data_IF_397309194912
#
_entry.id   IF_397309194912
#
_cell.length_a   1.000
_cell.length_b   1.000
_cell.length_c   1.000
_cell.angle_alpha   90.00
_cell.angle_beta   90.00
_cell.angle_gamma   90.00
#
_symmetry.space_group_name_H-M   'P 1'
#
loop_
_entity.id
_entity.type
_entity.pdbx_description
1 polymer ?
#
# COMPACT_ATOMS: atom_id res chain seq x y z
N UNK A 1 -28.40 7.12 -11.53
CA UNK A 1 -27.62 6.98 -10.25
C UNK A 1 -26.26 7.88 -10.11
N UNK A 2 -26.61 9.07 -9.93
CA UNK A 2 -25.49 9.82 -10.26
C UNK A 2 -24.65 9.50 -8.63
N UNK A 3 -23.36 8.79 -8.95
CA UNK A 3 -22.44 9.31 -7.89
C UNK A 3 -22.20 10.52 -7.60
N UNK A 4 -22.51 10.85 -6.81
CA UNK A 4 -22.15 12.39 -6.12
C UNK A 4 -20.04 12.03 -6.00
N UNK A 5 -19.92 12.71 -7.03
CA UNK A 5 -18.01 13.08 -6.80
C UNK A 5 -17.77 13.52 -5.11
N UNK A 6 -17.15 13.17 -4.35
CA UNK A 6 -17.00 14.08 -3.18
C UNK A 6 -16.15 15.61 -3.57
N UNK A 7 -16.31 16.61 -2.78
CA UNK A 7 -15.66 17.94 -3.45
C UNK A 7 -14.69 17.75 -2.55
N UNK A 8 -13.48 17.44 -3.66
CA UNK A 8 -12.35 17.78 -3.66
C UNK A 8 -12.02 19.54 -2.31
N UNK A 9 -11.49 18.81 -0.71
CA UNK A 9 -10.83 19.95 -0.07
C UNK A 9 -9.97 20.37 -0.89
N UNK A 10 -9.16 21.35 -0.27
CA UNK A 10 -8.22 22.10 -0.38
C UNK A 10 -6.81 21.70 0.76
N UNK A 11 -5.70 21.70 0.99
CA UNK A 11 -4.68 21.69 2.01
C UNK A 11 -4.32 22.37 2.79
N UNK A 12 -4.76 21.83 4.35
CA UNK A 12 -4.96 22.96 4.80
C UNK A 12 -3.57 23.55 5.43
N UNK A 13 -3.39 24.86 6.04
CA UNK A 13 -2.18 25.63 5.64
C UNK A 13 -1.14 25.01 6.53
N UNK A 14 0.26 24.83 5.97
CA UNK A 14 1.22 24.19 6.27
C UNK A 14 1.24 22.22 5.79
N UNK A 15 0.12 21.82 4.98
CA UNK A 15 0.65 20.78 4.74
C UNK A 15 1.15 20.72 2.87
N UNK A 16 2.22 19.63 2.66
CA UNK A 16 2.48 19.37 1.23
C UNK A 16 1.75 19.18 0.74
N UNK A 17 1.53 20.14 -0.49
CA UNK A 17 0.25 20.21 -1.81
C UNK A 17 0.65 19.05 -2.29
N UNK A 18 1.62 18.42 -2.70
CA UNK A 18 2.11 16.84 -3.71
C UNK A 18 1.25 15.52 -2.83
N UNK A 19 1.39 15.64 -1.40
CA UNK A 19 1.12 14.65 -0.64
C UNK A 19 -0.61 14.81 -0.17
N UNK A 20 -1.24 15.85 -0.49
CA UNK A 20 -2.51 16.22 -0.86
C UNK A 20 -3.07 15.81 -1.74
N UNK A 21 -1.94 15.92 -3.23
CA UNK A 21 -2.62 15.80 -4.48
C UNK A 21 -2.95 14.00 -4.69
N UNK A 22 -2.00 13.28 -3.90
CA UNK A 22 -1.73 11.62 -3.86
C UNK A 22 -2.78 11.49 -2.96
N UNK A 23 -3.78 11.81 -2.03
CA UNK A 23 -5.28 11.65 -1.30
C UNK A 23 -6.32 12.04 -1.90
N UNK A 24 -6.45 12.64 -3.73
CA UNK A 24 -7.42 13.01 -3.97
C UNK A 24 -8.50 11.96 -4.50
N UNK A 25 -7.48 11.19 -5.32
CA UNK A 25 -8.25 10.00 -6.22
C UNK A 25 -7.30 8.52 -5.36
N UNK A 26 -8.66 7.33 -5.42
CA UNK A 26 -7.48 6.09 -5.23
C UNK A 26 -6.59 5.22 -6.04
N UNK A 27 -6.49 5.66 -7.33
CA UNK A 27 -5.51 5.00 -7.95
C UNK A 27 -4.23 5.76 -7.56
N UNK A 28 -4.72 7.11 -7.61
CA UNK A 28 -3.03 7.97 -7.20
C UNK A 28 -2.51 8.17 -5.52
N UNK A 29 -3.63 7.86 -4.94
CA UNK A 29 -3.37 7.59 -3.25
C UNK A 29 -2.25 5.66 -3.40
N UNK A 30 -2.78 4.87 -3.76
CA UNK A 30 -2.33 3.51 -3.58
C UNK A 30 -0.99 3.40 -4.45
N UNK A 31 -0.86 4.20 -5.62
CA UNK A 31 0.67 4.46 -6.44
C UNK A 31 1.54 5.28 -5.70
N UNK A 32 1.01 5.94 -4.62
CA UNK A 32 1.87 7.03 -3.87
C UNK A 32 2.41 5.86 -2.44
N UNK A 33 2.15 5.15 -2.29
CA UNK A 33 2.66 3.72 -1.04
C UNK A 33 2.81 3.28 -2.00
N UNK A 34 3.37 2.33 -3.53
CA UNK A 34 3.81 2.02 -3.90
C UNK A 34 5.53 2.81 -3.84
N UNK A 35 5.39 4.18 -4.18
CA UNK A 35 6.34 4.73 -4.45
C UNK A 35 7.33 5.11 -2.68
N UNK A 36 6.33 4.61 -1.86
CA UNK A 36 6.93 5.45 -0.74
C UNK A 36 7.88 4.09 -0.05
N UNK A 37 7.49 3.14 -0.62
CA UNK A 37 8.57 2.00 0.02
C UNK A 37 9.64 1.53 -1.21
N UNK A 38 9.18 1.92 -2.31
CA UNK A 38 10.34 1.60 -3.65
C UNK A 38 11.47 2.30 -3.46
N UNK A 39 12.41 1.73 -3.81
CA UNK A 39 14.13 2.13 -3.86
C UNK A 39 15.61 1.42 -3.60
N UNK A 40 16.57 1.89 -3.92
CA UNK A 40 17.65 1.19 -4.01
C UNK A 40 18.01 0.75 -1.97
N UNK A 41 18.93 -0.35 -2.11
CA UNK A 41 19.60 -0.71 -1.12
C UNK A 41 20.29 0.74 -0.17
N UNK A 42 19.90 0.59 1.04
CA UNK A 42 20.21 1.63 1.87
C UNK A 42 19.46 2.92 1.63
N UNK A 43 19.18 3.40 0.73
CA UNK A 43 18.23 4.75 0.38
C UNK A 43 17.35 5.11 1.11
N UNK A 44 16.66 6.07 1.60
CA UNK A 44 16.20 6.76 2.47
C UNK A 44 14.70 6.61 2.01
N UNK A 45 13.65 6.26 2.60
CA UNK A 45 12.27 6.10 1.75
C UNK A 45 11.38 7.14 2.26
N UNK A 46 10.52 7.80 2.05
CA UNK A 46 9.51 8.79 1.62
C UNK A 46 9.38 8.64 3.02
N UNK A 47 9.26 8.17 4.38
CA UNK A 47 8.19 7.67 5.84
C UNK A 47 7.52 8.74 5.93
N UNK A 48 7.61 10.53 5.84
CA UNK A 48 6.61 10.73 6.37
C UNK A 48 5.78 11.29 5.16
N UNK A 49 5.82 10.99 4.00
CA UNK A 49 5.01 11.05 2.94
C UNK A 49 4.26 9.50 3.21
N UNK A 50 4.62 8.23 3.54
CA UNK A 50 4.37 7.16 3.27
C UNK A 50 2.72 7.50 5.00
N UNK A 51 3.38 7.77 6.60
CA UNK A 51 2.37 8.05 7.58
C UNK A 51 1.50 9.00 6.78
N UNK A 52 1.65 10.28 5.89
CA UNK A 52 0.66 11.10 5.63
C UNK A 52 -0.67 10.82 4.90
N UNK A 53 -0.09 9.39 4.10
CA UNK A 53 -0.75 8.73 3.43
C UNK A 53 -1.87 7.87 4.22
N UNK A 54 -1.56 7.13 5.42
CA UNK A 54 -2.53 6.51 6.28
C UNK A 54 -3.27 7.05 6.89
N UNK A 55 -4.23 6.55 7.38
CA UNK A 55 -5.14 7.23 8.61
C UNK A 55 -4.05 6.74 10.11
N UNK A 56 -4.76 7.67 11.43
CA UNK A 56 -3.77 7.33 12.52
C UNK A 56 -3.86 5.85 12.83
N UNK A 57 -5.23 5.47 13.13
CA UNK A 57 -5.71 4.25 13.22
C UNK A 57 -5.15 2.79 12.05
N UNK A 58 -4.64 3.18 11.67
CA UNK A 58 -4.21 2.25 10.09
C UNK A 58 -4.03 1.17 10.63
N UNK A 59 -4.04 -0.11 9.99
CA UNK A 59 -3.07 -1.22 10.50
C UNK A 59 -2.83 -1.92 8.83
N UNK A 60 -1.83 -2.74 9.13
CA UNK A 60 -1.32 -3.51 8.61
C UNK A 60 -1.41 -5.04 9.06
N UNK A 61 -1.44 -6.20 7.86
CA UNK A 61 -1.27 -7.43 7.92
C UNK A 61 -1.10 -8.19 7.28
N UNK A 62 0.56 -9.04 7.46
CA UNK A 62 0.89 -9.56 6.64
C UNK A 62 0.61 -10.95 7.15
N UNK A 63 -0.07 -12.16 6.21
CA UNK A 63 -0.07 -13.26 5.76
C UNK A 63 1.51 -14.42 5.72
N UNK A 64 1.30 -14.99 6.79
CA UNK A 64 2.58 -16.32 6.87
C UNK A 64 2.30 -17.65 6.58
N UNK A 65 2.76 -18.56 6.16
CA UNK A 65 2.90 -19.40 5.57
C UNK A 65 4.05 -19.92 6.54
N UNK A 66 4.16 -21.08 7.53
CA UNK A 66 5.63 -21.51 7.99
C UNK A 66 5.71 -23.08 7.12
N UNK A 67 7.16 -23.24 7.67
CA UNK A 67 7.41 -24.12 6.69
C UNK A 67 6.59 -25.87 6.77
N UNK A 68 6.00 -26.07 8.20
CA UNK A 68 5.14 -26.88 8.42
C UNK A 68 3.76 -26.60 8.20
N UNK A 69 3.21 -25.41 6.93
CA UNK A 69 2.21 -25.69 6.71
C UNK A 69 0.92 -24.82 7.30
N UNK A 70 1.71 -24.61 8.44
CA UNK A 70 0.85 -23.67 9.76
C UNK A 70 0.99 -22.22 9.19
N UNK A 71 0.03 -21.17 9.40
CA UNK A 71 -0.27 -19.91 8.88
C UNK A 71 -0.55 -18.96 10.07
N UNK A 72 -0.08 -18.01 10.07
CA UNK A 72 -0.01 -16.97 10.98
C UNK A 72 -0.54 -15.55 10.30
N UNK A 73 -0.55 -14.56 11.09
CA UNK A 73 -0.40 -13.22 10.61
C UNK A 73 0.36 -12.44 11.05
N UNK A 74 1.07 -11.39 10.78
CA UNK A 74 1.94 -10.24 11.67
C UNK A 74 1.30 -9.43 11.39
N UNK A 75 0.33 -8.58 12.29
CA UNK A 75 0.18 -7.41 12.34
C UNK A 75 0.67 -6.08 12.77
N UNK A 76 0.57 -4.78 12.50
CA UNK A 76 1.33 -3.67 12.36
C UNK A 76 0.60 -2.52 12.42
N UNK A 77 0.82 -1.65 13.05
CA UNK A 77 0.61 -0.55 12.88
C UNK A 77 1.58 0.64 12.08
N UNK A 78 1.36 1.51 11.71
CA UNK A 78 2.44 2.40 11.10
C UNK A 78 3.75 2.62 11.35
N UNK A 79 4.19 2.53 12.46
CA UNK A 79 5.76 2.92 12.95
C UNK A 79 5.86 1.17 13.27
N UNK A 80 5.21 0.39 13.70
CA UNK A 80 5.51 -0.90 13.76
C UNK A 80 6.08 -1.57 12.52
N UNK A 81 5.24 -1.07 11.43
CA UNK A 81 5.44 -2.04 9.87
C UNK A 81 6.71 -1.31 9.21
N UNK A 82 7.34 0.37 9.68
CA UNK A 82 8.61 0.81 9.26
C UNK A 82 9.73 0.16 9.88
N UNK A 83 9.40 -0.04 11.10
CA UNK A 83 10.72 -0.72 12.02
C UNK A 83 10.64 -1.70 11.19
N UNK A 84 9.19 -3.05 11.27
CA UNK A 84 10.26 -4.32 10.54
C UNK A 84 10.67 -4.41 9.16
N UNK A 85 10.19 -3.01 8.25
CA UNK A 85 10.84 -3.36 6.84
C UNK A 85 12.36 -2.58 6.76
N UNK A 86 12.42 -1.67 7.67
CA UNK A 86 13.97 -0.82 7.23
C UNK A 86 14.87 -1.52 7.40
N UNK A 87 15.78 -2.23 8.00
CA UNK A 87 16.80 -3.36 7.96
C UNK A 87 16.72 -3.95 6.81
N UNK A 88 15.42 -4.51 6.28
CA UNK A 88 15.68 -5.32 4.79
C UNK A 88 15.68 -3.92 4.28
N UNK A 89 15.27 -3.16 3.53
CA UNK A 89 15.56 -2.20 3.19
C UNK A 89 16.87 -1.44 3.00
N UNK A 90 17.60 -1.34 3.92
CA UNK A 90 18.90 -0.94 4.46
C UNK A 90 19.70 -2.34 4.10
N UNK A 91 19.59 -3.48 3.59
CA UNK A 91 20.41 -4.30 3.03
C UNK A 91 20.36 -4.48 1.53
N UNK A 92 19.24 -4.72 1.22
CA UNK A 92 18.46 -5.27 -0.26
C UNK A 92 17.52 -3.87 -0.92
N UNK A 93 17.62 -3.89 -2.31
CA UNK A 93 16.78 -2.79 -2.81
C UNK A 93 15.55 -3.76 -3.28
N UNK A 94 14.50 -2.73 -2.78
CA UNK A 94 12.93 -3.07 -2.78
C UNK A 94 11.84 -2.20 -3.81
N UNK A 95 11.75 -2.55 -4.92
CA UNK A 95 10.98 -1.40 -5.92
C UNK A 95 9.40 -2.80 -5.88
N UNK A 96 8.65 -2.50 -5.53
CA UNK A 96 7.05 -3.00 -5.15
C UNK A 96 6.53 -2.56 -6.46
N UNK A 97 6.12 -2.71 -7.67
CA UNK A 97 4.97 -2.21 -8.77
C UNK A 97 3.77 -2.51 -8.79
N UNK A 98 3.02 -1.89 -8.96
CA UNK A 98 1.41 -2.37 -8.97
C UNK A 98 1.01 -2.44 -10.59
N UNK A 99 0.60 -3.86 -10.74
CA UNK A 99 0.38 -4.46 -11.96
C UNK A 99 -0.79 -4.56 -12.50
N UNK A 100 -1.95 -4.88 -11.71
CA UNK A 100 -3.16 -4.61 -11.97
C UNK A 100 -3.73 -4.14 -10.46
N UNK A 101 -5.04 -3.36 -10.62
CA UNK A 101 -6.03 -2.74 -9.50
C UNK A 101 -7.14 -3.24 -9.75
N UNK A 102 -8.42 -3.60 -8.91
CA UNK A 102 -10.00 -3.63 -9.08
C UNK A 102 -10.09 -2.78 -7.98
N UNK A 103 -10.78 -1.67 -7.52
CA UNK A 103 -11.74 -0.69 -7.04
C UNK A 103 -12.87 -1.01 -6.77
N UNK A 104 -13.49 -0.89 -5.40
CA UNK A 104 -14.40 -0.93 -5.43
C UNK A 104 -15.32 0.18 -4.33
N UNK A 105 -16.48 0.69 -5.14
CA UNK A 105 -16.81 2.12 -4.38
C UNK A 105 -17.51 2.22 -3.37
N UNK A 106 -18.19 2.45 -2.38
CA UNK A 106 -19.72 2.93 -1.91
C UNK A 106 -19.78 4.07 -1.10
N UNK A 107 -19.57 5.24 -1.57
CA UNK A 107 -19.75 6.68 -1.00
C UNK A 107 -18.44 6.77 -0.89
N UNK A 108 -18.13 7.39 1.01
CA UNK A 108 -17.16 7.50 1.66
C UNK A 108 -16.13 6.33 1.96
N UNK A 109 -16.55 5.00 1.18
CA UNK A 109 -15.73 3.60 1.77
C UNK A 109 -15.43 3.53 0.22
N UNK A 110 -14.06 2.95 0.20
CA UNK A 110 -13.62 1.64 -1.16
C UNK A 110 -12.49 0.91 -1.08
N UNK A 111 -12.68 -0.62 -1.55
CA UNK A 111 -11.67 -1.51 -1.28
C UNK A 111 -10.82 -1.18 -3.20
N UNK A 112 -9.92 -1.68 -2.47
CA UNK A 112 -8.79 -1.87 -3.56
C UNK A 112 -8.14 -3.54 -3.25
N UNK A 113 -8.38 -3.95 -4.46
CA UNK A 113 -7.59 -5.52 -4.77
C UNK A 113 -6.66 -4.48 -5.96
N UNK A 114 -5.15 -4.66 -5.36
CA UNK A 114 -3.77 -4.04 -6.07
C UNK A 114 -3.12 -5.24 -5.58
N UNK A 115 -3.01 -5.84 -7.32
CA UNK A 115 -2.01 -7.03 -7.45
C UNK A 115 -0.13 -6.40 -7.79
N UNK A 116 1.15 -6.85 -7.39
CA UNK A 116 2.48 -6.46 -7.42
C UNK A 116 3.61 -7.30 -8.29
N UNK A 117 4.46 -6.99 -8.50
CA UNK A 117 5.13 -7.39 -8.59
C UNK A 117 6.20 -6.60 -7.83
N UNK A 118 6.96 -7.45 -6.75
CA UNK A 118 8.48 -7.03 -6.50
C UNK A 118 9.61 -7.41 -6.92
N UNK A 119 10.82 -6.06 -7.52
CA UNK A 119 12.41 -6.91 -7.52
C UNK A 119 13.61 -5.98 -6.95
N UNK A 120 14.39 -6.76 -6.70
CA UNK A 120 15.24 -5.73 -6.06
C UNK A 120 15.81 -4.62 -6.86
N UNK A 121 16.02 -4.63 -8.11
CA UNK A 121 15.83 -3.04 -8.79
C UNK A 121 14.91 -3.21 -10.08
N UNK A 122 14.64 -2.33 -11.02
CA UNK A 122 13.61 -2.38 -12.13
C UNK A 122 14.19 -3.38 -13.18
N UNK A 123 15.61 -3.15 -12.85
CA UNK A 123 16.23 -4.31 -14.33
C UNK A 123 16.68 -5.62 -14.31
N UNK A 124 16.34 -6.00 -12.49
CA UNK A 124 15.96 -7.89 -12.23
C UNK A 124 14.34 -8.33 -12.36
N UNK A 125 15.09 -9.32 -12.53
CA UNK A 125 14.35 -10.26 -12.47
C UNK A 125 12.61 -10.40 -11.45
N UNK A 126 11.94 -10.58 -10.99
CA UNK A 126 10.40 -10.70 -10.00
C UNK A 126 11.26 -11.69 -9.18
N UNK A 127 11.19 -11.24 -7.75
CA UNK A 127 12.04 -11.82 -6.71
C UNK A 127 10.33 -12.28 -6.17
N UNK A 128 8.93 -11.60 -6.13
CA UNK A 128 8.05 -11.79 -5.48
C UNK A 128 6.63 -10.98 -6.32
N UNK A 129 5.16 -12.36 -6.38
CA UNK A 129 4.56 -11.65 -6.56
C UNK A 129 3.22 -11.39 -5.23
N UNK A 130 2.64 -10.35 -5.68
CA UNK A 130 1.23 -10.93 -4.92
C UNK A 130 0.08 -10.01 -4.80
N UNK A 131 -0.62 -10.01 -3.50
CA UNK A 131 -1.80 -9.35 -4.09
C UNK A 131 -2.32 -8.05 -2.54
N UNK A 132 -2.24 -7.21 -2.32
CA UNK A 132 -2.63 -5.89 -1.53
C UNK A 132 -4.54 -5.99 -1.17
N UNK A 133 -5.23 -6.72 -0.43
CA UNK A 133 -6.20 -5.83 -0.01
C UNK A 133 -6.54 -4.45 0.55
N UNK A 134 -6.31 -3.42 0.48
CA UNK A 134 -6.34 -2.10 1.15
C UNK A 134 -7.97 -1.57 0.87
N UNK A 135 -8.37 -1.24 2.28
CA UNK A 135 -9.54 -0.54 2.80
C UNK A 135 -9.06 1.22 2.86
N UNK A 136 -10.24 1.82 1.71
CA UNK A 136 -10.00 3.22 2.25
C UNK A 136 -11.28 3.91 2.80
N UNK A 137 -11.11 5.18 3.56
CA UNK A 137 -12.23 6.08 3.90
C UNK A 137 -11.98 7.64 3.21
N UNK A 138 -13.12 7.78 2.99
CA UNK A 138 -13.46 9.39 2.75
C UNK A 138 -13.52 10.39 4.01
N UNK A 139 -12.67 10.89 4.49
CA UNK A 139 -12.72 12.04 5.52
C UNK A 139 -11.95 13.12 5.40
N UNK A 140 -12.40 14.33 5.95
CA UNK A 140 -11.89 15.74 5.72
C UNK A 140 -11.14 16.37 4.40
N UNK A 141 -12.23 15.92 3.25
CA UNK A 141 -11.63 16.41 2.10
C UNK A 141 -10.79 15.36 1.53
N UNK A 142 -10.27 14.16 2.15
CA UNK A 142 -9.13 12.95 1.39
C UNK A 142 -9.09 12.17 1.78
N UNK A 143 -8.77 10.67 0.54
CA UNK A 143 -8.81 9.33 0.68
C UNK A 143 -7.68 9.08 2.21
N UNK A 144 -7.87 8.28 3.05
CA UNK A 144 -6.72 7.48 3.69
C UNK A 144 -6.87 6.33 3.17
N UNK A 145 -5.50 5.61 3.81
CA UNK A 145 -5.45 3.73 3.70
C UNK A 145 -5.96 3.95 5.39
N UNK A 146 -6.90 2.94 5.63
CA UNK A 146 -7.33 2.34 6.44
C UNK A 146 -6.22 1.12 6.68
N UNK A 147 -6.37 0.26 6.20
CA UNK A 147 -5.66 -1.02 6.37
C UNK A 147 -5.27 -1.45 4.85
N UNK A 148 -3.82 -2.49 4.88
CA UNK A 148 -3.87 -3.37 3.95
C UNK A 148 -3.35 -4.20 4.59
N UNK A 149 -4.22 -5.70 3.97
CA UNK A 149 -3.80 -6.72 4.35
C UNK A 149 -3.07 -7.63 2.60
N UNK A 150 -1.91 -8.40 2.90
CA UNK A 150 -1.14 -9.18 1.87
C UNK A 150 -0.56 -10.14 2.17
N UNK A 151 -1.14 -10.86 0.83
CA UNK A 151 -0.47 -12.57 0.33
C UNK A 151 0.46 -12.37 -0.36
N UNK A 152 1.33 -13.62 -0.52
CA UNK A 152 2.33 -13.72 -1.65
C UNK A 152 2.01 -14.83 -2.46
N UNK A 153 1.79 -15.32 -3.84
CA UNK A 153 1.83 -15.86 -4.61
C UNK A 153 2.90 -17.34 -4.12
N UNK A 154 2.50 -18.66 -4.16
CA UNK A 154 3.09 -19.67 -3.68
C UNK A 154 2.06 -20.63 -4.31
N UNK A 155 2.86 -21.86 -3.99
CA UNK A 155 2.21 -23.26 -5.02
C UNK A 155 0.51 -23.73 -4.56
N UNK A 156 -0.24 -23.47 -5.07
CA UNK A 156 -1.73 -23.61 -5.29
C UNK A 156 -1.94 -21.97 -4.66
N UNK A 157 -1.48 -20.79 -5.00
CA UNK A 157 -1.85 -19.64 -4.59
C UNK A 157 -1.39 -18.89 -5.68
N UNK A 158 -2.14 -18.91 -7.31
CA UNK A 158 -1.46 -17.74 -8.33
C UNK A 158 -2.76 -16.63 -8.51
N UNK A 159 -2.19 -16.03 -9.30
CA UNK A 159 -3.41 -14.93 -10.18
C UNK A 159 -4.21 -15.28 -11.34
N UNK A 160 -3.93 -16.63 -11.34
CA UNK A 160 -4.87 -17.21 -12.65
C UNK A 160 -6.01 -17.57 -12.11
N UNK A 161 -6.55 -17.49 -10.56
CA UNK A 161 -7.89 -17.29 -10.61
C UNK A 161 -8.44 -16.43 -9.77
N UNK A 162 -8.25 -15.07 -10.74
CA UNK A 162 -9.26 -13.62 -10.80
C UNK A 162 -10.07 -13.86 -11.91
#
# INVERSE_FOLDING_TARGET
MHHATPTHGTPATGENPQWWQDTQDIPTIVRAIYECISGPAGAPRDWARFRYLQHPDARSLRTVVDPDGSTHAVVFDVDSYIADVTPYFAATGFFEVEIDQRVERFGQVAHVWSRYEARESLETPVIKRGANSIQLCFEHGRWWVFSTVWDNEREGVAFDLW
#
